data_IF_974218228208
#
_entry.id   IF_974218228208
#
_cell.length_a   1.000
_cell.length_b   1.000
_cell.length_c   1.000
_cell.angle_alpha   90.00
_cell.angle_beta   90.00
_cell.angle_gamma   90.00
#
_symmetry.space_group_name_H-M   'P 1'
#
loop_
_entity.id
_entity.type
_entity.pdbx_description
1 polymer ?
#
# COMPACT_ATOMS: atom_id res chain seq x y z
N UNK A 1 -3.10 70.27 67.75
CA UNK A 1 -1.88 69.90 66.90
C UNK A 1 -2.54 68.16 66.45
N UNK A 2 -2.68 67.30 67.88
CA UNK A 2 -3.03 65.98 67.56
C UNK A 2 -4.14 65.59 65.88
N UNK A 3 -5.00 66.08 66.22
CA UNK A 3 -6.36 65.67 65.16
C UNK A 3 -5.41 66.68 63.74
N UNK A 4 -5.30 67.15 63.52
CA UNK A 4 -4.48 67.07 61.98
C UNK A 4 -3.77 65.85 61.36
N UNK A 5 -2.76 65.70 62.33
CA UNK A 5 -1.60 64.58 62.41
C UNK A 5 -2.44 63.06 61.66
N UNK A 6 -3.91 63.15 62.40
CA UNK A 6 -4.71 61.76 62.53
C UNK A 6 -5.22 61.61 61.08
N UNK A 7 -6.03 62.88 60.64
CA UNK A 7 -6.52 62.92 59.37
C UNK A 7 -5.35 63.01 57.90
N UNK A 8 -4.03 63.41 57.74
CA UNK A 8 -3.37 63.22 57.11
C UNK A 8 -2.63 61.61 57.19
N UNK A 9 -2.49 61.36 58.29
CA UNK A 9 -2.06 59.57 58.11
C UNK A 9 -3.65 59.04 57.51
N UNK A 10 -4.75 59.18 57.53
CA UNK A 10 -6.06 58.52 57.28
C UNK A 10 -6.06 58.46 55.71
N UNK A 11 -5.42 59.54 55.37
CA UNK A 11 -5.75 60.03 53.91
C UNK A 11 -4.54 59.57 53.36
N UNK A 12 -3.39 59.37 53.57
CA UNK A 12 -2.13 58.64 53.28
C UNK A 12 -2.51 57.08 53.05
N UNK A 13 -3.62 56.49 53.99
CA UNK A 13 -3.98 54.85 54.03
C UNK A 13 -4.54 54.97 53.17
N UNK A 14 -5.41 55.97 52.77
CA UNK A 14 -6.51 55.95 51.82
C UNK A 14 -6.16 55.88 50.60
N UNK A 15 -5.27 56.38 49.81
CA UNK A 15 -4.18 56.69 48.51
C UNK A 15 -3.38 55.63 48.18
N UNK A 16 -2.85 54.77 49.42
CA UNK A 16 -2.29 53.42 48.75
C UNK A 16 -3.38 52.20 48.63
N UNK A 17 -4.28 52.20 49.46
CA UNK A 17 -5.69 51.58 49.01
C UNK A 17 -5.80 51.07 47.82
N UNK A 18 -5.93 52.38 46.70
CA UNK A 18 -6.47 52.90 45.50
C UNK A 18 -4.81 52.68 44.26
N UNK A 19 -3.88 52.31 45.11
CA UNK A 19 -3.00 51.67 44.00
C UNK A 19 -2.44 49.99 44.35
N UNK A 20 -4.17 49.54 44.73
CA UNK A 20 -4.11 47.79 44.98
C UNK A 20 -4.56 47.50 43.83
N UNK A 21 -4.97 47.76 42.34
CA UNK A 21 -5.13 47.30 41.30
C UNK A 21 -4.68 46.10 40.77
N UNK A 22 -4.18 45.42 41.10
CA UNK A 22 -3.60 44.00 40.95
C UNK A 22 -4.85 43.16 40.22
N UNK A 23 -4.40 42.34 39.37
CA UNK A 23 -5.63 41.44 39.31
C UNK A 23 -5.77 40.08 40.22
N UNK A 24 -7.02 40.01 40.92
CA UNK A 24 -7.31 39.13 41.99
C UNK A 24 -7.05 38.01 41.82
N UNK A 25 -6.81 37.16 42.65
CA UNK A 25 -6.40 35.64 42.25
C UNK A 25 -7.12 35.29 41.73
N UNK A 26 -8.26 35.43 41.52
CA UNK A 26 -9.47 34.73 40.66
C UNK A 26 -9.21 34.66 39.46
N UNK A 27 -9.11 36.22 39.46
CA UNK A 27 -8.80 36.76 37.65
C UNK A 27 -7.29 36.20 37.29
N UNK A 28 -6.33 35.77 37.54
CA UNK A 28 -5.21 35.18 37.27
C UNK A 28 -5.58 33.42 36.97
N UNK A 29 -6.14 32.88 38.09
CA UNK A 29 -6.31 32.00 37.81
C UNK A 29 -7.42 31.62 36.41
N UNK A 30 -8.46 31.97 36.42
CA UNK A 30 -9.15 32.04 35.37
C UNK A 30 -8.10 32.48 33.67
N UNK A 31 -7.38 32.87 33.76
CA UNK A 31 -6.60 33.63 33.11
C UNK A 31 -5.72 32.59 32.75
N UNK A 32 -4.78 31.38 33.35
CA UNK A 32 -3.96 30.50 33.54
C UNK A 32 -4.97 29.55 32.92
N UNK A 33 -5.85 29.13 33.41
CA UNK A 33 -6.94 28.04 32.52
C UNK A 33 -7.36 28.01 31.73
N UNK A 34 -7.54 29.50 31.02
CA UNK A 34 -7.96 29.91 29.19
C UNK A 34 -6.91 29.75 28.67
N UNK A 35 -5.77 29.46 29.37
CA UNK A 35 -4.25 29.82 28.05
C UNK A 35 -4.14 27.88 28.20
N UNK A 36 -4.51 27.44 29.43
CA UNK A 36 -4.07 25.86 29.46
C UNK A 36 -5.46 25.30 28.47
N UNK A 37 -6.43 26.02 28.50
CA UNK A 37 -7.22 24.98 27.27
C UNK A 37 -7.09 25.62 26.50
N UNK A 38 -6.57 26.75 25.81
CA UNK A 38 -6.08 27.27 24.48
C UNK A 38 -5.16 26.30 23.68
N UNK A 39 -4.06 25.70 24.69
CA UNK A 39 -3.04 25.22 24.40
C UNK A 39 -3.45 23.71 23.79
N UNK A 40 -4.42 22.99 25.10
CA UNK A 40 -5.01 21.69 24.69
C UNK A 40 -5.90 21.78 23.24
N UNK A 41 -6.39 23.02 22.83
CA UNK A 41 -7.25 22.56 21.61
C UNK A 41 -6.26 22.37 20.38
N UNK A 42 -4.95 23.96 20.67
CA UNK A 42 -4.23 23.53 19.55
C UNK A 42 -3.00 22.40 19.40
N UNK A 43 -3.17 21.57 20.48
CA UNK A 43 -2.23 20.20 20.25
C UNK A 43 -3.46 19.10 19.88
N UNK A 44 -4.67 19.60 20.09
CA UNK A 44 -6.34 18.25 19.82
C UNK A 44 -5.82 18.98 17.99
N UNK A 45 -6.13 19.72 17.58
CA UNK A 45 -6.21 20.03 16.30
C UNK A 45 -5.11 19.69 15.51
N UNK A 46 -3.30 19.77 16.21
CA UNK A 46 -2.72 18.81 15.60
C UNK A 46 -2.40 17.72 15.28
N UNK A 47 -2.96 16.71 16.43
CA UNK A 47 -3.03 15.55 16.71
C UNK A 47 -3.81 15.23 15.59
N UNK A 48 -4.82 16.08 15.37
CA UNK A 48 -6.64 15.91 14.09
C UNK A 48 -6.01 16.25 12.99
N UNK A 49 -5.46 17.15 12.66
CA UNK A 49 -4.47 17.16 11.12
C UNK A 49 -3.40 15.67 11.08
N UNK A 50 -2.50 15.30 11.69
CA UNK A 50 -1.56 14.57 12.08
C UNK A 50 -2.58 12.64 11.41
N UNK A 51 -3.72 13.18 12.05
CA UNK A 51 -4.13 11.46 12.02
C UNK A 51 -4.70 11.51 10.62
N UNK A 52 -5.22 12.56 9.97
CA UNK A 52 -5.88 13.00 8.90
C UNK A 52 -4.93 12.77 7.69
N UNK A 53 -3.44 13.29 8.06
CA UNK A 53 -2.44 13.26 7.06
C UNK A 53 -1.71 11.46 6.98
N UNK A 54 -1.74 11.00 7.88
CA UNK A 54 -1.27 9.40 7.77
C UNK A 54 -2.60 8.63 7.48
N UNK A 55 -3.72 9.44 7.24
CA UNK A 55 -4.65 8.31 6.81
C UNK A 55 -4.76 8.59 5.39
N UNK A 56 -4.64 9.61 4.91
CA UNK A 56 -4.18 9.84 3.39
C UNK A 56 -3.06 8.96 2.99
N UNK A 57 -2.15 9.75 3.60
CA UNK A 57 -0.96 8.40 3.37
C UNK A 57 -0.97 7.19 3.35
N UNK A 58 -1.81 6.64 3.89
CA UNK A 58 -2.49 4.94 4.07
C UNK A 58 -3.26 4.97 2.71
N UNK A 59 -3.59 5.57 2.47
CA UNK A 59 -4.61 5.65 1.01
C UNK A 59 -4.16 5.65 0.00
N UNK A 60 -3.13 6.68 -0.11
CA UNK A 60 -2.41 6.72 -1.70
C UNK A 60 -1.51 5.74 -1.84
N UNK A 61 -0.47 4.85 -0.32
CA UNK A 61 0.43 3.85 -0.60
C UNK A 61 -0.44 2.47 -0.99
N UNK A 62 -2.02 2.40 -1.14
CA UNK A 62 -2.58 1.46 -0.83
C UNK A 62 -2.76 1.85 -2.88
N UNK A 63 -3.03 2.37 -3.20
CA UNK A 63 -3.59 3.13 -4.41
C UNK A 63 -2.03 2.71 -5.30
N UNK A 64 -1.12 2.96 -4.63
CA UNK A 64 -0.04 2.86 -5.33
C UNK A 64 0.67 1.77 -5.77
N UNK A 65 -0.06 0.60 -4.17
CA UNK A 65 0.13 -0.81 -4.37
C UNK A 65 -0.27 -1.49 -5.13
N UNK A 66 -1.77 -1.38 -5.22
CA UNK A 66 -2.83 -1.62 -6.08
C UNK A 66 -2.46 -1.19 -7.53
N UNK A 67 -1.87 -0.18 -8.10
CA UNK A 67 -1.27 -0.16 -9.41
C UNK A 67 -0.23 -0.39 -9.66
N UNK A 68 0.92 -1.11 -8.83
CA UNK A 68 1.34 -1.55 -9.22
C UNK A 68 1.39 -3.26 -9.11
N UNK A 69 0.30 -4.02 -8.75
CA UNK A 69 0.13 -5.28 -8.64
C UNK A 69 -0.93 -4.86 -10.22
N UNK A 70 -1.74 -4.07 -10.79
CA UNK A 70 -2.19 -4.15 -12.12
C UNK A 70 -1.16 -4.03 -12.86
N UNK A 71 0.06 -3.17 -12.62
CA UNK A 71 0.71 -2.92 -14.10
C UNK A 71 1.58 -3.97 -14.29
N UNK A 72 1.68 -4.93 -12.53
CA UNK A 72 2.82 -6.16 -12.98
C UNK A 72 1.89 -7.41 -13.31
N UNK A 73 0.87 -7.43 -13.75
CA UNK A 73 -0.01 -8.55 -14.62
C UNK A 73 0.13 -8.51 -15.32
N UNK A 74 0.88 -10.07 -15.67
CA UNK A 74 1.17 -10.22 -17.20
C UNK A 74 0.33 -9.63 -17.86
N UNK A 75 0.64 -9.25 -19.39
CA UNK A 75 -0.83 -8.85 -20.38
C UNK A 75 -0.31 -9.96 -21.37
N UNK A 76 -1.19 -9.97 -21.51
CA UNK A 76 -2.10 -11.55 -22.90
C UNK A 76 -2.21 -10.71 -23.86
N UNK A 77 -1.95 -11.16 -25.19
CA UNK A 77 -2.51 -11.04 -26.28
C UNK A 77 -3.47 -11.80 -26.97
N UNK A 78 -4.57 -11.37 -27.56
CA UNK A 78 -5.08 -12.84 -28.46
C UNK A 78 -5.12 -13.35 -29.29
N UNK A 79 -3.86 -12.70 -29.88
CA UNK A 79 -3.39 -13.42 -31.16
C UNK A 79 -1.64 -13.37 -31.00
N UNK A 80 -1.30 -13.16 -30.10
CA UNK A 80 0.20 -13.20 -29.92
C UNK A 80 1.15 -14.17 -30.44
N UNK A 81 2.12 -13.78 -30.66
CA UNK A 81 2.96 -14.71 -31.56
C UNK A 81 4.08 -15.71 -31.23
N UNK A 82 3.99 -15.44 -29.46
CA UNK A 82 4.94 -16.76 -28.63
C UNK A 82 4.03 -16.46 -27.46
N UNK A 83 4.61 -17.79 -27.02
CA UNK A 83 4.03 -18.77 -25.81
C UNK A 83 4.82 -19.03 -25.00
N UNK A 84 4.63 -18.95 -23.74
CA UNK A 84 5.69 -19.78 -22.50
C UNK A 84 5.11 -20.75 -22.81
N UNK A 85 6.45 -21.75 -22.60
CA UNK A 85 6.36 -23.14 -22.29
C UNK A 85 7.21 -23.25 -21.04
N UNK A 86 6.62 -23.99 -19.74
CA UNK A 86 7.35 -23.43 -18.18
C UNK A 86 7.22 -25.50 -18.19
N UNK A 87 8.12 -26.04 -18.29
CA UNK A 87 8.30 -27.38 -18.12
C UNK A 87 7.89 -28.37 -19.67
N UNK A 88 8.70 -29.56 -19.46
CA UNK A 88 7.99 -30.65 -20.23
C UNK A 88 8.03 -31.89 -19.23
N UNK A 89 6.56 -32.69 -19.06
CA UNK A 89 6.44 -33.85 -18.32
C UNK A 89 6.55 -34.98 -18.78
N UNK A 90 6.78 -35.91 -18.02
CA UNK A 90 6.21 -37.43 -19.00
C UNK A 90 5.69 -37.73 -18.68
N UNK A 91 4.18 -37.19 -17.66
CA UNK A 91 2.53 -37.84 -17.63
C UNK A 91 1.82 -36.61 -17.43
N UNK A 92 0.87 -37.39 -17.81
CA UNK A 92 -0.17 -36.18 -18.73
C UNK A 92 -0.55 -35.44 -17.28
N UNK A 93 -1.15 -35.87 -16.73
CA UNK A 93 -1.40 -35.75 -14.60
C UNK A 93 -0.76 -34.95 -14.20
N UNK A 94 0.88 -35.18 -14.37
CA UNK A 94 1.48 -34.21 -13.75
C UNK A 94 1.02 -32.78 -14.04
N UNK A 95 1.20 -32.71 -15.63
CA UNK A 95 1.39 -31.26 -16.10
C UNK A 95 -0.13 -31.07 -15.65
N UNK A 96 -1.37 -31.70 -15.78
CA UNK A 96 -2.52 -30.84 -15.57
C UNK A 96 -2.93 -30.51 -13.99
N UNK A 97 -2.07 -31.40 -12.88
CA UNK A 97 -2.04 -30.62 -11.76
C UNK A 97 -1.03 -29.63 -11.76
N UNK A 98 -0.38 -29.08 -12.35
CA UNK A 98 0.33 -27.82 -12.12
C UNK A 98 -0.75 -26.46 -13.02
N UNK A 99 -1.43 -27.26 -13.80
CA UNK A 99 -2.08 -26.60 -14.62
C UNK A 99 -3.25 -25.90 -13.92
N UNK A 100 -3.75 -26.70 -12.70
CA UNK A 100 -4.96 -26.81 -11.84
C UNK A 100 -4.50 -25.78 -10.76
N UNK A 101 -3.30 -25.75 -10.28
CA UNK A 101 -2.65 -25.23 -9.28
C UNK A 101 -2.95 -23.52 -9.96
N UNK A 102 -2.71 -23.66 -11.29
CA UNK A 102 -3.08 -21.92 -11.45
C UNK A 102 -4.38 -21.30 -12.07
N UNK A 103 -5.40 -22.66 -11.61
CA UNK A 103 -6.65 -22.08 -12.26
C UNK A 103 -7.07 -20.52 -11.37
N UNK A 104 -6.50 -20.46 -10.42
CA UNK A 104 -7.10 -19.23 -9.56
C UNK A 104 -6.30 -17.74 -9.86
N UNK A 105 -5.22 -17.97 -10.96
CA UNK A 105 -4.54 -16.98 -11.44
C UNK A 105 -5.21 -17.37 -12.76
N UNK A 106 -6.08 -15.88 -13.45
CA UNK A 106 -6.65 -15.66 -14.61
C UNK A 106 -5.74 -15.68 -15.60
N UNK A 107 -5.39 -17.07 -16.14
CA UNK A 107 -3.75 -16.93 -17.24
C UNK A 107 -4.93 -16.91 -18.29
N UNK A 108 -5.10 -16.96 -19.45
CA UNK A 108 -5.70 -16.86 -20.43
C UNK A 108 -5.02 -17.84 -20.75
N UNK A 109 -5.74 -18.70 -21.79
CA UNK A 109 -5.15 -19.41 -22.73
C UNK A 109 -3.62 -20.42 -22.40
N UNK A 110 -3.55 -21.00 -20.79
CA UNK A 110 -2.91 -21.84 -19.89
C UNK A 110 -3.17 -23.68 -20.63
N UNK A 111 -2.65 -24.67 -21.62
CA UNK A 111 -2.91 -25.55 -21.62
C UNK A 111 -1.82 -26.50 -21.65
N UNK A 112 -1.88 -27.73 -22.02
CA UNK A 112 -1.00 -28.89 -21.77
C UNK A 112 -1.24 -29.35 -23.32
N UNK A 113 0.27 -29.51 -23.98
CA UNK A 113 0.38 -30.47 -25.48
C UNK A 113 1.24 -31.26 -25.32
N UNK A 114 0.45 -32.19 -26.08
CA UNK A 114 1.38 -33.34 -25.95
C UNK A 114 2.55 -33.41 -27.26
N UNK A 115 3.51 -33.84 -27.45
CA UNK A 115 4.18 -33.52 -28.15
C UNK A 115 5.20 -35.11 -28.41
N UNK A 116 6.11 -35.23 -29.33
CA UNK A 116 6.58 -36.29 -29.61
C UNK A 116 5.74 -38.03 -30.34
N UNK A 117 6.31 -39.55 -30.00
CA UNK A 117 5.90 -40.42 -30.63
C UNK A 117 5.53 -41.47 -30.35
N UNK A 118 3.85 -41.77 -29.99
CA UNK A 118 3.55 -42.83 -28.79
C UNK A 118 3.86 -43.66 -29.57
N UNK A 119 3.87 -44.31 -29.99
CA UNK A 119 4.78 -46.15 -30.60
C UNK A 119 6.16 -46.25 -29.82
N UNK A 120 6.86 -44.95 -29.63
CA UNK A 120 8.40 -45.34 -29.36
C UNK A 120 8.19 -44.86 -27.67
N UNK A 121 7.35 -44.89 -26.97
CA UNK A 121 7.01 -43.85 -25.86
C UNK A 121 7.38 -42.82 -25.44
N UNK A 122 8.28 -42.46 -26.41
CA UNK A 122 9.05 -40.66 -25.99
C UNK A 122 7.75 -39.76 -25.99
N UNK A 123 6.41 -39.55 -25.41
CA UNK A 123 5.84 -39.00 -25.32
C UNK A 123 6.50 -37.82 -24.62
N UNK A 124 6.19 -36.41 -24.64
CA UNK A 124 6.26 -35.63 -23.55
C UNK A 124 5.04 -34.67 -23.25
N UNK A 125 4.97 -34.57 -22.27
CA UNK A 125 3.44 -33.27 -22.19
C UNK A 125 3.85 -31.55 -21.65
N UNK A 126 3.95 -30.76 -21.90
CA UNK A 126 4.40 -29.63 -22.67
C UNK A 126 3.43 -28.61 -21.71
N UNK A 127 3.96 -27.77 -20.69
CA UNK A 127 2.86 -26.60 -20.45
C UNK A 127 2.88 -25.37 -20.83
N UNK A 128 2.18 -24.79 -21.65
CA UNK A 128 2.18 -23.64 -22.29
C UNK A 128 1.39 -22.68 -21.16
N UNK A 129 1.86 -21.60 -22.20
CA UNK A 129 0.97 -20.21 -20.77
C UNK A 129 0.82 -18.86 -21.61
N UNK A 130 -0.60 -18.76 -21.92
CA UNK A 130 -0.80 -17.85 -22.73
C UNK A 130 -0.10 -17.39 -23.99
N UNK A 131 -0.63 -16.17 -24.78
CA UNK A 131 -0.29 -15.42 -25.97
C UNK A 131 0.51 -14.12 -25.06
N UNK A 132 1.61 -13.55 -25.98
CA UNK A 132 2.71 -12.60 -26.37
C UNK A 132 2.79 -12.35 -27.26
N UNK A 133 2.90 -10.76 -27.63
CA UNK A 133 3.46 -9.87 -28.60
C UNK A 133 4.81 -9.87 -28.29
N UNK A 134 5.60 -9.84 -27.00
CA UNK A 134 6.38 -9.81 -26.74
C UNK A 134 7.58 -11.31 -26.89
N UNK A 135 8.53 -11.22 -26.93
CA UNK A 135 9.26 -12.41 -26.41
C UNK A 135 9.95 -11.88 -24.83
N UNK A 136 10.20 -10.73 -24.70
CA UNK A 136 10.69 -10.33 -22.98
C UNK A 136 9.09 -10.29 -22.47
N UNK A 137 7.99 -9.88 -22.61
CA UNK A 137 7.26 -10.35 -21.76
C UNK A 137 6.65 -11.78 -21.34
N UNK A 138 6.97 -12.52 -22.13
CA UNK A 138 6.66 -14.18 -22.52
C UNK A 138 7.94 -14.87 -21.40
N UNK A 139 8.97 -14.01 -21.57
CA UNK A 139 10.22 -14.59 -20.87
C UNK A 139 10.32 -14.20 -19.38
N UNK A 140 9.92 -13.04 -18.39
CA UNK A 140 9.48 -12.77 -17.59
C UNK A 140 8.49 -13.29 -16.44
N UNK A 141 7.45 -13.62 -17.45
CA UNK A 141 5.72 -14.97 -16.71
C UNK A 141 6.72 -15.79 -16.46
N UNK A 142 7.42 -16.50 -17.73
CA UNK A 142 8.02 -17.71 -17.88
C UNK A 142 8.75 -17.82 -16.66
N UNK A 143 9.89 -17.11 -16.42
CA UNK A 143 10.74 -17.17 -15.67
C UNK A 143 10.03 -17.01 -13.94
N UNK A 144 9.39 -16.32 -13.73
CA UNK A 144 8.23 -16.56 -12.78
C UNK A 144 7.79 -17.70 -12.33
N UNK A 145 7.21 -18.35 -13.18
CA UNK A 145 6.32 -19.78 -13.34
C UNK A 145 7.10 -20.37 -13.16
N UNK A 146 8.22 -20.80 -13.89
CA UNK A 146 9.67 -21.98 -13.50
C UNK A 146 9.59 -21.95 -12.64
N UNK A 147 10.19 -20.71 -11.73
CA UNK A 147 10.69 -20.83 -10.32
C UNK A 147 9.97 -21.33 -9.41
N UNK A 148 8.32 -20.89 -9.64
CA UNK A 148 7.17 -21.27 -8.95
C UNK A 148 7.21 -23.20 -8.71
N UNK A 149 7.34 -23.45 -9.63
CA UNK A 149 7.32 -25.49 -10.36
C UNK A 149 8.71 -25.91 -10.26
N UNK A 150 9.57 -25.20 -9.64
CA UNK A 150 11.14 -25.30 -10.03
C UNK A 150 11.39 -26.35 -11.29
N UNK A 151 11.30 -26.07 -12.56
CA UNK A 151 11.26 -26.23 -13.71
C UNK A 151 12.21 -24.81 -14.53
N UNK A 152 12.20 -25.71 -16.07
CA UNK A 152 12.67 -24.12 -16.76
C UNK A 152 11.63 -24.06 -17.40
N UNK A 153 12.02 -22.59 -17.92
CA UNK A 153 11.41 -22.07 -19.46
C UNK A 153 11.81 -21.83 -20.29
N UNK A 154 10.99 -21.85 -21.33
CA UNK A 154 11.57 -21.20 -22.54
C UNK A 154 9.86 -20.50 -23.73
N UNK A 155 10.70 -19.54 -24.50
CA UNK A 155 9.78 -18.74 -25.24
C UNK A 155 9.37 -19.70 -26.56
N UNK A 156 8.60 -20.06 -27.51
CA UNK A 156 8.61 -20.60 -28.32
C UNK A 156 7.33 -19.60 -29.08
N UNK A 157 7.66 -19.55 -30.77
CA UNK A 157 6.75 -19.11 -31.22
C UNK A 157 6.01 -19.99 -31.73
N UNK A 158 4.40 -19.53 -31.98
CA UNK A 158 3.17 -20.14 -31.75
C UNK A 158 3.17 -20.70 -33.23
N UNK A 159 3.25 -22.02 -33.56
CA UNK A 159 3.25 -22.55 -34.88
C UNK A 159 1.81 -22.40 -35.12
N UNK A 160 1.61 -21.77 -36.00
CA UNK A 160 -0.19 -21.50 -36.77
C UNK A 160 -0.31 -22.01 -37.99
N UNK A 161 -0.85 -23.37 -38.29
CA UNK A 161 -0.50 -23.82 -39.33
C UNK A 161 -1.85 -23.07 -40.25
N UNK A 162 -1.15 -22.61 -40.88
CA UNK A 162 -2.34 -21.88 -42.29
C UNK A 162 -2.89 -23.29 -43.05
#
# INVERSE_FOLDING_TARGET
>A
MKRISIYTLLLAVALISIQACGPSEEERRAAEEARLDSLRQVEQERIAEQMEQARQDSIAKAEEMRRQEEEAKPQFAEDGNYVVQVGAFRSEALAESYLENWSDREYPHAYVVKYGNEETGNVWFRLRVGFFDSEEEAAELGKELAKEINTGYWVSEVQRSS
#
